data_IF_852269252963
#
_entry.id   IF_852269252963
#
_cell.length_a   1.000
_cell.length_b   1.000
_cell.length_c   1.000
_cell.angle_alpha   90.00
_cell.angle_beta   90.00
_cell.angle_gamma   90.00
#
_symmetry.space_group_name_H-M   'P 1'
#
loop_
_entity.id
_entity.type
_entity.pdbx_description
1 polymer ?
#
# COMPACT_ATOMS: atom_id res chain seq x y z
N UNK A 1 -30.95 -7.70 2.63
CA UNK A 1 -29.78 -8.10 2.58
C UNK A 1 -28.54 -8.79 1.59
N UNK A 2 -27.89 -7.60 0.67
CA UNK A 2 -27.29 -8.38 -0.56
C UNK A 2 -26.04 -9.24 -0.27
N UNK A 3 -26.48 -10.40 -0.39
CA UNK A 3 -25.17 -11.86 0.27
C UNK A 3 -23.90 -10.94 -0.62
N UNK A 4 -22.71 -10.89 0.27
CA UNK A 4 -21.82 -10.79 -0.33
C UNK A 4 -21.11 -11.88 -1.50
N UNK A 5 -21.68 -11.52 -2.75
CA UNK A 5 -21.28 -11.83 -4.02
C UNK A 5 -19.66 -12.47 -3.68
N UNK A 6 -19.09 -13.43 -3.13
CA UNK A 6 -17.76 -14.39 -3.40
C UNK A 6 -17.54 -13.93 -4.90
N UNK A 7 -16.73 -13.14 -4.97
CA UNK A 7 -15.77 -12.76 -6.13
C UNK A 7 -15.03 -13.82 -6.25
N UNK A 8 -14.95 -14.48 -7.29
CA UNK A 8 -13.77 -15.74 -7.33
C UNK A 8 -12.36 -15.05 -7.13
N UNK A 9 -12.08 -15.07 -6.29
CA UNK A 9 -10.67 -14.75 -5.99
C UNK A 9 -9.76 -15.83 -6.37
N UNK A 10 -9.75 -17.18 -7.02
CA UNK A 10 -9.12 -17.81 -7.86
C UNK A 10 -8.69 -17.47 -8.73
N UNK A 11 -9.36 -16.26 -9.53
CA UNK A 11 -8.21 -15.12 -10.39
C UNK A 11 -8.06 -14.38 -10.10
N UNK A 12 -8.28 -13.65 -8.60
CA UNK A 12 -7.49 -12.20 -8.69
C UNK A 12 -6.50 -12.38 -7.91
N UNK A 13 -5.44 -12.65 -8.36
CA UNK A 13 -3.71 -12.26 -8.50
C UNK A 13 -3.58 -11.53 -7.42
N UNK A 14 -3.00 -11.74 -6.00
CA UNK A 14 -2.34 -11.36 -5.00
C UNK A 14 -1.79 -10.14 -5.62
N UNK A 15 -0.92 -10.06 -6.54
CA UNK A 15 -0.26 -8.48 -7.17
C UNK A 15 -1.19 -7.86 -7.76
N UNK A 16 -2.54 -8.03 -7.83
CA UNK A 16 -2.97 -7.08 -8.82
C UNK A 16 -3.84 -6.27 -7.76
N UNK A 17 -4.55 -7.42 -6.62
CA UNK A 17 -5.02 -6.43 -5.48
C UNK A 17 -3.94 -5.74 -4.52
N UNK A 18 -2.78 -6.06 -4.80
CA UNK A 18 -1.46 -5.34 -3.92
C UNK A 18 -1.35 -3.96 -4.43
N UNK A 19 -1.88 -3.96 -5.72
CA UNK A 19 -1.14 -2.89 -6.45
C UNK A 19 -2.34 -1.48 -6.51
N UNK A 20 -3.94 -1.63 -6.80
CA UNK A 20 -4.38 -0.46 -5.79
C UNK A 20 -3.80 -0.17 -4.33
N UNK A 21 -3.78 -0.90 -3.37
CA UNK A 21 -3.28 -0.52 -2.43
C UNK A 21 -1.66 0.34 -1.69
N UNK A 22 -1.02 -0.10 -2.75
CA UNK A 22 0.50 0.89 -2.92
C UNK A 22 -0.17 2.13 -3.36
N UNK A 23 -0.92 1.84 -4.69
CA UNK A 23 -1.31 3.42 -5.00
C UNK A 23 -2.03 4.08 -3.91
N UNK A 24 -2.78 3.98 -2.86
CA UNK A 24 -3.49 4.37 -2.15
C UNK A 24 -2.82 4.85 -1.02
N UNK A 25 -1.43 4.00 -0.62
CA UNK A 25 -0.52 4.19 0.26
C UNK A 25 0.56 5.68 -0.18
N UNK A 26 0.33 5.64 -1.61
CA UNK A 26 1.51 6.62 -2.06
C UNK A 26 0.84 7.79 -1.93
N UNK A 27 -0.33 7.93 -2.19
CA UNK A 27 -1.48 9.49 -2.56
C UNK A 27 -1.04 9.86 -1.07
N UNK A 28 -1.54 8.86 0.29
CA UNK A 28 -1.47 9.10 1.44
C UNK A 28 -0.14 9.55 1.99
N UNK A 29 0.93 9.24 1.77
CA UNK A 29 2.60 9.27 1.76
C UNK A 29 2.25 11.16 1.08
N UNK A 30 2.07 11.51 -0.16
CA UNK A 30 1.93 12.86 -0.99
C UNK A 30 1.27 14.00 0.04
N UNK A 31 -0.16 13.18 0.93
CA UNK A 31 -1.17 14.29 1.65
C UNK A 31 -0.18 14.43 3.04
N UNK A 32 0.49 13.52 3.76
CA UNK A 32 1.52 13.96 5.01
C UNK A 32 2.66 14.63 4.41
N UNK A 33 3.24 14.41 3.02
CA UNK A 33 4.10 15.45 2.72
C UNK A 33 3.82 16.58 2.98
N UNK A 34 2.70 16.88 2.12
CA UNK A 34 1.91 18.31 1.72
C UNK A 34 1.72 19.00 3.09
N UNK A 35 1.10 18.40 3.90
CA UNK A 35 0.46 18.92 5.85
C UNK A 35 2.23 19.76 6.48
N UNK A 36 3.10 18.26 6.42
CA UNK A 36 4.64 19.19 7.05
C UNK A 36 4.91 20.04 6.21
N UNK A 37 4.80 20.32 4.94
CA UNK A 37 5.41 21.16 4.49
C UNK A 37 4.39 22.40 4.72
N UNK A 38 3.87 22.60 4.11
CA UNK A 38 2.62 23.78 4.01
C UNK A 38 1.36 24.22 4.94
N UNK A 39 1.57 23.40 6.72
CA UNK A 39 0.51 23.33 7.30
C UNK A 39 1.96 23.96 8.43
N UNK A 40 1.00 25.00 9.17
CA UNK A 40 1.48 25.54 10.60
C UNK A 40 0.72 24.60 11.32
N UNK A 41 1.58 23.89 12.36
CA UNK A 41 1.28 23.05 13.17
C UNK A 41 1.69 23.00 14.31
N UNK A 42 1.00 22.98 15.81
CA UNK A 42 1.86 22.91 16.86
C UNK A 42 3.09 21.98 16.77
N UNK A 43 4.12 21.77 17.91
CA UNK A 43 4.85 20.73 17.85
C UNK A 43 4.40 19.10 18.12
N UNK A 44 3.32 19.48 18.98
CA UNK A 44 2.37 17.70 18.97
C UNK A 44 1.96 17.36 17.87
N UNK A 45 1.25 18.28 17.46
CA UNK A 45 0.35 17.97 15.62
C UNK A 45 1.45 17.76 14.90
N UNK A 46 3.04 18.62 14.69
CA UNK A 46 3.89 18.29 13.77
C UNK A 46 4.42 16.40 13.84
N UNK A 47 4.57 16.25 15.29
CA UNK A 47 5.27 14.89 15.85
C UNK A 47 4.49 13.73 15.45
N UNK A 48 3.18 13.89 15.83
CA UNK A 48 1.80 12.77 15.45
C UNK A 48 1.44 12.96 13.58
N UNK A 49 1.84 13.97 12.40
CA UNK A 49 1.80 13.91 11.75
C UNK A 49 3.12 13.17 10.59
N UNK A 50 4.07 13.22 11.45
CA UNK A 50 5.51 12.76 11.47
C UNK A 50 5.64 11.31 11.57
N UNK A 51 4.90 10.89 12.44
CA UNK A 51 4.66 9.29 12.91
C UNK A 51 3.64 8.95 11.79
N UNK A 52 2.94 9.39 11.45
CA UNK A 52 1.73 8.74 10.44
C UNK A 52 2.64 8.06 9.69
N UNK A 53 3.62 9.66 9.06
CA UNK A 53 4.32 9.50 7.76
C UNK A 53 4.95 8.00 8.13
N UNK A 54 5.63 7.86 8.87
CA UNK A 54 6.58 6.65 8.98
C UNK A 54 6.38 5.50 8.79
N UNK A 55 4.54 5.38 9.76
CA UNK A 55 4.24 4.15 9.41
C UNK A 55 3.17 4.32 8.20
N UNK A 56 3.06 5.33 7.27
CA UNK A 56 2.61 4.80 5.78
C UNK A 56 4.07 4.30 5.10
N UNK A 57 5.10 4.94 5.30
CA UNK A 57 6.31 4.38 4.84
C UNK A 57 6.75 2.89 4.71
N UNK A 58 6.52 2.56 6.47
CA UNK A 58 6.72 0.84 6.44
C UNK A 58 5.66 -0.30 6.01
N UNK A 59 4.59 0.39 5.88
CA UNK A 59 3.38 -0.29 5.34
C UNK A 59 3.74 -0.25 4.07
N UNK A 60 4.07 1.05 2.72
CA UNK A 60 5.01 0.78 1.84
C UNK A 60 5.68 -0.38 1.33
N UNK A 61 6.76 -0.08 1.97
CA UNK A 61 7.74 -0.95 1.82
C UNK A 61 7.73 -2.33 1.95
N UNK A 62 6.85 -2.99 2.67
CA UNK A 62 6.53 -4.08 3.45
C UNK A 62 5.43 -4.65 1.87
N UNK A 63 4.31 -3.85 1.83
CA UNK A 63 3.40 -4.27 0.76
C UNK A 63 4.25 -4.53 -0.99
N UNK A 64 5.14 -3.56 -0.67
CA UNK A 64 6.36 -3.08 -2.19
C UNK A 64 7.23 -4.65 -1.95
N UNK A 65 7.24 -5.57 -1.16
CA UNK A 65 8.51 -6.87 -0.58
C UNK A 65 7.30 -7.51 -1.16
N UNK A 66 6.61 -7.88 -0.62
CA UNK A 66 5.07 -8.82 -0.76
C UNK A 66 4.50 -8.65 -2.75
N UNK A 67 4.75 -7.58 -3.04
CA UNK A 67 4.08 -7.30 -4.00
C UNK A 67 5.85 -8.14 -5.35
N UNK A 68 6.51 -8.01 -4.94
CA UNK A 68 7.44 -8.11 -5.42
C UNK A 68 7.40 -9.82 -5.57
N UNK A 69 7.84 -10.04 -4.41
CA UNK A 69 8.00 -11.60 -4.20
C UNK A 69 6.35 -12.02 -4.73
N UNK A 70 5.32 -11.57 -4.91
CA UNK A 70 4.37 -12.56 -5.71
C UNK A 70 4.24 -12.27 -7.56
N UNK A 71 5.04 -11.26 -8.08
CA UNK A 71 5.50 -11.38 -9.18
C UNK A 71 6.75 -12.40 -9.85
N UNK A 72 7.53 -12.32 -8.87
CA UNK A 72 8.92 -13.00 -9.16
C UNK A 72 8.44 -14.68 -9.24
N UNK A 73 7.38 -15.09 -7.48
CA UNK A 73 7.18 -16.07 -7.67
C UNK A 73 6.37 -16.92 -9.07
N UNK A 74 5.86 -15.58 -9.93
CA UNK A 74 4.92 -15.99 -10.85
C UNK A 74 5.51 -16.28 -12.15
N UNK A 75 6.79 -15.14 -12.25
CA UNK A 75 7.51 -15.57 -13.70
C UNK A 75 8.17 -16.96 -13.52
N UNK A 76 8.22 -17.12 -12.19
CA UNK A 76 9.63 -18.96 -12.17
C UNK A 76 8.06 -20.11 -12.52
N UNK A 77 6.96 -19.80 -11.95
CA UNK A 77 6.12 -20.91 -12.64
C UNK A 77 5.43 -20.99 -13.89
N UNK A 78 5.81 -19.34 -14.50
CA UNK A 78 5.13 -19.44 -16.38
C UNK A 78 6.82 -20.00 -17.07
N UNK A 79 7.64 -19.88 -16.07
CA UNK A 79 8.96 -20.29 -16.94
C UNK A 79 9.64 -21.69 -16.96
N UNK A 80 8.30 -22.43 -16.00
CA UNK A 80 9.43 -23.94 -15.81
C UNK A 80 8.43 -24.76 -16.15
N UNK A 81 7.35 -24.26 -16.89
CA UNK A 81 6.10 -25.19 -17.44
C UNK A 81 5.95 -24.78 -19.33
#
# INVERSE_FOLDING_TARGET
MHEPGIYHLDEQYAAALLRPLLSTLRELEHRVAHYRVHLRLPAEDRAAIESAGQALATARSELERLWQEQVEGRRWKQAAG
#
